data_IF_988437117904
#
_entry.id   IF_988437117904
#
_cell.length_a   1.000
_cell.length_b   1.000
_cell.length_c   1.000
_cell.angle_alpha   90.00
_cell.angle_beta   90.00
_cell.angle_gamma   90.00
#
_symmetry.space_group_name_H-M   'P 1'
#
loop_
_entity.id
_entity.type
_entity.pdbx_description
1 polymer ?
#
# COMPACT_ATOMS: atom_id res chain seq x y z
N UNK A 1 -7.93 -11.70 -17.80
CA UNK A 1 -7.95 -11.29 -16.50
C UNK A 1 -7.93 -9.93 -16.06
N UNK A 2 -8.76 -9.81 -15.78
CA UNK A 2 -9.21 -8.17 -15.23
C UNK A 2 -8.71 -7.64 -14.18
N UNK A 3 -7.99 -6.28 -13.55
CA UNK A 3 -7.64 -6.15 -12.61
C UNK A 3 -8.36 -5.51 -11.83
N UNK A 4 -8.98 -6.56 -10.91
CA UNK A 4 -9.76 -5.65 -9.42
C UNK A 4 -9.51 -4.37 -8.61
N UNK A 5 -8.16 -4.28 -8.47
CA UNK A 5 -7.74 -3.44 -7.57
C UNK A 5 -6.21 -3.69 -7.48
N UNK A 6 -5.64 -2.08 -7.06
CA UNK A 6 -4.59 -2.38 -6.77
C UNK A 6 -3.67 -2.33 -5.16
N UNK A 7 -2.54 -2.94 -4.83
CA UNK A 7 -2.47 -3.03 -3.11
C UNK A 7 -0.96 -1.68 -3.41
N UNK A 8 -1.09 -0.55 -2.62
CA UNK A 8 0.18 0.05 -2.94
C UNK A 8 1.00 -0.32 -1.41
N UNK A 9 2.35 -1.05 -1.39
CA UNK A 9 2.93 -1.16 -0.08
C UNK A 9 4.30 -0.10 0.14
N UNK A 10 4.40 1.00 0.98
CA UNK A 10 5.45 1.57 1.73
C UNK A 10 5.74 1.10 2.81
N UNK A 11 7.63 1.92 3.37
CA UNK A 11 7.51 1.29 5.00
C UNK A 11 7.68 2.28 5.72
N UNK A 12 6.67 2.58 6.52
CA UNK A 12 7.08 3.86 7.88
C UNK A 12 8.27 4.23 8.15
N UNK A 13 9.61 3.29 7.86
CA UNK A 13 10.76 3.82 7.94
C UNK A 13 11.85 4.22 6.94
N UNK A 14 10.82 4.47 6.16
CA UNK A 14 11.50 5.11 4.64
C UNK A 14 10.67 6.25 3.98
N UNK A 15 11.11 6.91 4.04
CA UNK A 15 10.22 7.88 3.25
C UNK A 15 10.70 7.79 1.66
N UNK A 16 11.85 7.06 1.51
CA UNK A 16 11.95 6.94 -0.16
C UNK A 16 10.99 6.15 -0.23
N UNK A 17 10.58 5.02 0.21
CA UNK A 17 9.51 4.29 -0.19
C UNK A 17 8.14 4.68 -0.47
N UNK A 18 7.67 5.92 0.46
CA UNK A 18 6.61 6.49 0.49
C UNK A 18 6.74 7.58 -0.82
N UNK A 19 7.30 7.78 -1.42
CA UNK A 19 7.64 8.75 -2.80
C UNK A 19 7.33 8.11 -3.76
N UNK A 20 8.21 6.83 -4.14
CA UNK A 20 7.87 5.40 -4.47
C UNK A 20 6.94 4.81 -5.13
N UNK A 21 5.83 5.10 -3.91
CA UNK A 21 4.65 4.21 -3.93
C UNK A 21 3.42 5.72 -4.40
N UNK A 22 3.79 7.19 -4.54
CA UNK A 22 2.85 8.05 -4.97
C UNK A 22 3.21 7.85 -6.47
N UNK A 23 4.63 7.98 -6.90
CA UNK A 23 4.80 7.77 -8.93
C UNK A 23 4.15 6.41 -9.02
N UNK A 24 4.19 5.32 -8.43
CA UNK A 24 3.65 4.08 -8.80
C UNK A 24 2.28 4.23 -9.07
N UNK A 25 1.63 5.18 -8.02
CA UNK A 25 -0.21 5.43 -7.87
C UNK A 25 -0.29 6.34 -9.25
N UNK A 26 0.61 7.50 -9.46
CA UNK A 26 0.81 8.64 -10.48
C UNK A 26 0.49 7.73 -11.83
N UNK A 27 1.37 6.67 -11.95
CA UNK A 27 1.49 5.92 -13.29
C UNK A 27 0.16 5.18 -13.70
N UNK A 28 -0.13 4.57 -12.17
CA UNK A 28 -1.52 3.83 -12.07
C UNK A 28 -2.93 4.47 -12.68
N UNK A 29 -2.52 6.03 -12.44
CA UNK A 29 -3.84 6.94 -12.83
C UNK A 29 -3.98 7.35 -14.24
N UNK A 30 -2.63 7.39 -14.83
CA UNK A 30 -2.46 7.48 -16.34
C UNK A 30 -2.80 6.44 -17.48
N UNK A 31 -2.30 5.22 -16.66
CA UNK A 31 -2.45 3.84 -17.52
C UNK A 31 -3.85 3.42 -17.10
N UNK A 32 -4.70 3.26 -16.41
CA UNK A 32 -6.30 3.29 -16.34
C UNK A 32 -6.82 4.31 -16.89
N UNK A 33 -7.03 5.59 -16.72
CA UNK A 33 -7.41 6.53 -17.75
C UNK A 33 -8.59 6.58 -17.60
N UNK A 34 -9.05 6.43 -15.90
CA UNK A 34 -10.40 6.49 -15.93
C UNK A 34 -11.41 5.55 -15.35
N UNK A 35 -11.27 4.47 -15.00
CA UNK A 35 -11.19 3.48 -14.37
C UNK A 35 -10.87 3.58 -12.84
N UNK A 36 -11.99 3.84 -11.94
CA UNK A 36 -11.48 3.71 -10.58
C UNK A 36 -11.41 2.59 -9.91
N UNK A 37 -10.30 2.46 -10.54
CA UNK A 37 -9.65 0.59 -9.64
C UNK A 37 -9.62 1.24 -8.09
N UNK A 38 -10.29 0.15 -7.47
CA UNK A 38 -9.99 0.60 -5.77
C UNK A 38 -8.53 0.16 -5.26
N UNK A 39 -7.92 1.00 -4.64
CA UNK A 39 -6.82 1.13 -4.04
C UNK A 39 -6.27 1.24 -2.79
N UNK A 40 -5.51 0.06 -2.53
CA UNK A 40 -5.67 0.07 -0.82
C UNK A 40 -4.00 0.62 -0.95
N UNK A 41 -3.69 1.67 0.54
CA UNK A 41 -1.98 1.69 0.65
C UNK A 41 -1.78 1.36 1.94
N UNK A 42 -1.06 0.65 2.19
CA UNK A 42 -0.37 -0.18 3.06
C UNK A 42 1.21 0.24 3.96
N UNK A 43 0.76 0.78 5.10
CA UNK A 43 2.19 1.07 5.53
C UNK A 43 2.56 -0.04 6.32
N UNK A 44 3.58 -0.64 5.98
CA UNK A 44 4.31 -1.82 6.21
C UNK A 44 5.79 -1.20 7.86
N UNK A 45 6.16 -2.04 8.38
CA UNK A 45 6.93 -2.19 9.46
C UNK A 45 6.43 -1.34 10.42
N UNK A 46 5.52 -1.53 11.13
CA UNK A 46 4.95 -1.08 12.38
C UNK A 46 5.25 -1.21 13.76
N UNK A 47 6.18 -2.11 13.52
CA UNK A 47 6.71 -2.67 14.56
C UNK A 47 7.82 -1.71 14.66
N UNK A 48 8.47 -1.18 13.72
CA UNK A 48 9.76 -0.54 14.08
C UNK A 48 9.29 0.93 14.35
N UNK A 49 8.37 1.08 15.16
CA UNK A 49 7.59 2.36 15.79
C UNK A 49 8.61 4.13 16.22
N UNK A 50 9.40 2.91 16.53
CA UNK A 50 10.62 3.73 16.95
C UNK A 50 11.71 4.41 15.57
N UNK A 51 11.59 3.82 14.67
CA UNK A 51 12.31 4.36 13.72
C UNK A 51 11.39 4.81 12.42
N UNK A 52 9.85 5.48 13.18
CA UNK A 52 8.99 5.57 11.86
C UNK A 52 9.45 6.79 11.40
N UNK A 53 9.54 7.39 10.08
CA UNK A 53 9.59 8.26 9.56
C UNK A 53 8.41 9.02 9.05
N UNK A 54 7.60 7.96 8.45
CA UNK A 54 6.39 8.79 8.31
C UNK A 54 5.17 8.40 9.56
N UNK A 55 4.48 9.33 9.53
CA UNK A 55 3.26 8.93 10.57
C UNK A 55 2.33 8.64 10.10
N UNK A 56 1.52 7.70 10.93
CA UNK A 56 -0.05 7.59 10.13
C UNK A 56 -1.05 8.13 10.03
N UNK A 57 -0.38 9.55 10.31
CA UNK A 57 -1.30 10.93 9.39
C UNK A 57 -1.20 10.95 8.18
N UNK A 58 0.21 10.94 7.94
CA UNK A 58 0.82 11.54 6.48
C UNK A 58 0.15 10.04 5.99
N UNK A 59 0.29 8.74 6.04
CA UNK A 59 -0.26 7.53 5.31
C UNK A 59 -1.85 7.46 5.19
N UNK A 60 -2.62 7.78 5.82
CA UNK A 60 -3.85 8.30 6.15
C UNK A 60 -4.38 9.67 5.39
N UNK A 61 -4.16 10.61 5.13
CA UNK A 61 -3.95 11.71 4.56
C UNK A 61 -3.49 11.53 3.26
N UNK A 62 -2.74 10.71 2.35
CA UNK A 62 -2.55 10.39 1.47
C UNK A 62 -3.08 9.46 0.73
N UNK A 63 -3.95 8.44 1.56
CA UNK A 63 -4.79 7.37 1.22
C UNK A 63 -6.52 8.72 0.90
N UNK A 64 -6.82 9.21 1.35
CA UNK A 64 -7.54 10.17 1.72
C UNK A 64 -8.07 10.64 0.35
N UNK A 65 -6.54 11.50 -0.09
CA UNK A 65 -6.38 12.09 -1.25
C UNK A 65 -6.80 11.37 -2.21
N UNK A 66 -6.51 10.21 -2.91
CA UNK A 66 -6.34 9.06 -3.44
C UNK A 66 -8.36 7.97 -3.34
N UNK A 67 -8.43 8.54 -2.30
CA UNK A 67 -10.29 7.73 -1.78
C UNK A 67 -9.89 6.24 -1.85
N UNK A 68 -8.66 6.70 -1.43
CA UNK A 68 -8.18 4.71 -1.20
C UNK A 68 -8.50 4.16 0.24
N UNK A 69 -7.96 3.47 0.77
CA UNK A 69 -7.99 2.20 2.07
C UNK A 69 -6.66 2.69 2.44
N UNK A 70 -6.37 3.08 3.43
CA UNK A 70 -5.69 2.85 4.43
C UNK A 70 -4.83 1.48 5.51
N UNK A 71 -4.19 1.07 5.69
CA UNK A 71 -3.85 0.07 6.63
C UNK A 71 -2.22 0.19 6.66
N UNK A 72 -2.03 0.19 8.11
CA UNK A 72 -0.92 -0.30 8.93
C UNK A 72 -0.59 -1.81 9.20
N UNK A 73 0.81 -2.16 8.74
CA UNK A 73 1.04 -3.83 9.22
C UNK A 73 2.60 -3.75 9.56
N UNK A 74 2.55 -5.03 9.86
CA UNK A 74 4.00 -4.86 10.86
C UNK A 74 4.91 -6.12 10.08
N UNK A 75 6.03 -6.41 9.42
CA UNK A 75 6.07 -7.61 8.66
C UNK A 75 6.63 -8.83 9.54
N UNK A 76 6.51 -9.00 11.11
CA UNK A 76 6.58 -9.58 12.09
C UNK A 76 5.15 -9.84 12.29
N UNK A 77 4.12 -9.60 11.96
CA UNK A 77 3.05 -10.63 11.55
C UNK A 77 2.83 -10.65 10.04
N UNK A 78 3.31 -11.70 9.81
CA UNK A 78 3.32 -12.67 8.52
C UNK A 78 1.79 -12.97 8.33
N UNK A 79 0.71 -12.48 8.44
CA UNK A 79 -0.65 -12.80 8.16
C UNK A 79 -1.09 -11.12 8.36
N UNK A 80 -1.35 -10.66 6.88
CA UNK A 80 -2.12 -9.95 6.31
C UNK A 80 -2.50 -10.57 5.36
N UNK A 81 -3.85 -11.58 5.76
CA UNK A 81 -4.51 -12.36 5.45
C UNK A 81 -5.33 -12.21 4.26
N UNK A 82 -4.88 -11.42 3.52
CA UNK A 82 -5.74 -10.51 1.93
C UNK A 82 -6.66 -11.93 1.32
N UNK A 83 -6.70 -12.61 1.88
CA UNK A 83 -8.04 -13.84 1.91
C UNK A 83 -9.30 -13.57 1.31
N UNK A 84 -9.86 -12.30 1.20
CA UNK A 84 -10.85 -12.36 0.90
C UNK A 84 -10.88 -11.46 -0.64
N UNK A 85 -10.20 -10.70 -1.14
CA UNK A 85 -10.35 -10.41 -2.24
C UNK A 85 -9.08 -10.65 -3.89
N UNK A 86 -8.35 -11.20 -3.09
CA UNK A 86 -7.51 -12.29 -4.33
C UNK A 86 -7.36 -13.27 -4.25
N UNK A 87 -8.14 -14.36 -4.67
CA UNK A 87 -7.83 -15.69 -4.98
C UNK A 87 -6.50 -15.72 -5.42
N UNK A 88 -5.50 -16.68 -5.41
CA UNK A 88 -4.36 -17.49 -5.97
C UNK A 88 -3.22 -16.48 -6.25
N UNK A 89 -2.84 -15.65 -5.27
CA UNK A 89 -1.59 -14.88 -5.42
C UNK A 89 -0.73 -15.03 -4.36
N UNK A 90 -0.34 -16.07 -4.18
CA UNK A 90 0.61 -16.66 -3.10
C UNK A 90 1.88 -15.33 -2.78
N UNK A 91 1.92 -15.17 -2.01
CA UNK A 91 2.76 -14.11 -1.20
C UNK A 91 4.22 -14.74 -1.46
N UNK A 92 4.70 -14.74 -2.77
CA UNK A 92 6.23 -15.60 -3.13
C UNK A 92 7.27 -13.98 -3.57
N UNK A 93 7.47 -13.21 -3.11
CA UNK A 93 7.93 -12.28 -3.13
C UNK A 93 7.53 -11.04 -1.98
N UNK A 94 9.04 -10.50 -1.08
CA UNK A 94 9.86 -10.18 -1.03
C UNK A 94 10.77 -10.32 -0.18
N UNK A 95 11.95 -10.80 -0.58
CA UNK A 95 13.43 -10.43 0.07
C UNK A 95 13.97 -8.79 -0.48
#
# INVERSE_FOLDING_TARGET
>A
MDIHGYVLVYSITSSKSFEVVQIIYDKLLDMTGKVHVPIVLVGNKTDLHMERMISSEEGKRLAELWKAAFLETSAKQNEVSFGFILGDFTLHYIM
#
